data_IF_477940500017
#
_entry.id   IF_477940500017
#
_cell.length_a   1.000
_cell.length_b   1.000
_cell.length_c   1.000
_cell.angle_alpha   90.00
_cell.angle_beta   90.00
_cell.angle_gamma   90.00
#
_symmetry.space_group_name_H-M   'P 1'
#
loop_
_entity.id
_entity.type
_entity.pdbx_description
1 polymer ?
#
# COMPACT_ATOMS: atom_id res chain seq x y z
N UNK A 1 -11.99 27.81 20.18
CA UNK A 1 -12.99 27.00 19.24
C UNK A 1 -14.35 26.18 20.07
N UNK A 2 -15.37 26.00 20.64
CA UNK A 2 -15.89 25.11 21.13
C UNK A 2 -16.39 23.74 19.89
N UNK A 3 -15.78 23.99 18.56
CA UNK A 3 -16.45 22.68 17.85
C UNK A 3 -15.63 21.64 17.81
N UNK A 4 -14.87 21.21 18.57
CA UNK A 4 -13.64 20.07 18.89
C UNK A 4 -13.31 19.71 19.95
N UNK A 5 -13.81 19.87 21.58
CA UNK A 5 -13.42 19.70 22.80
C UNK A 5 -13.80 18.34 22.81
N UNK A 6 -14.82 17.30 22.05
CA UNK A 6 -14.51 15.97 22.04
C UNK A 6 -13.86 15.24 21.45
N UNK A 7 -12.83 15.67 20.85
CA UNK A 7 -11.77 14.78 20.43
C UNK A 7 -10.68 14.85 21.61
N UNK A 8 -10.18 15.55 22.01
CA UNK A 8 -9.67 15.77 23.57
C UNK A 8 -9.15 14.66 24.40
N UNK A 9 -10.24 14.21 24.62
CA UNK A 9 -10.61 12.83 25.41
C UNK A 9 -9.92 11.73 24.95
N UNK A 10 -8.56 10.90 25.41
CA UNK A 10 -8.51 9.42 24.61
C UNK A 10 -9.73 8.72 24.92
N UNK A 11 -9.60 7.81 23.69
CA UNK A 11 -10.49 6.84 23.58
C UNK A 11 -10.42 5.72 24.95
N UNK A 12 -10.99 5.27 25.59
CA UNK A 12 -11.36 4.33 26.95
C UNK A 12 -11.20 3.10 26.74
N UNK A 13 -11.46 2.50 25.03
CA UNK A 13 -11.43 1.01 25.46
C UNK A 13 -12.02 0.33 23.83
N UNK A 14 -11.21 1.17 22.76
CA UNK A 14 -10.93 0.41 21.88
C UNK A 14 -9.79 -0.60 22.45
N UNK A 15 -10.16 -2.21 21.94
CA UNK A 15 -9.07 -2.98 22.16
C UNK A 15 -7.82 -2.41 20.60
N UNK A 16 -6.82 -2.20 21.57
CA UNK A 16 -6.12 -1.66 20.25
C UNK A 16 -5.78 -1.89 18.84
N UNK A 17 -6.50 -1.40 18.15
CA UNK A 17 -6.52 -1.53 16.59
C UNK A 17 -5.37 -0.38 16.09
N UNK A 18 -4.12 -1.65 15.83
CA UNK A 18 -3.01 -1.06 15.94
C UNK A 18 -2.73 -0.96 14.14
N UNK A 19 -2.85 0.61 14.18
CA UNK A 19 -2.38 0.66 12.85
C UNK A 19 -1.17 0.42 12.09
N UNK A 20 -0.82 -0.39 11.00
CA UNK A 20 0.45 -0.87 10.68
C UNK A 20 1.81 0.86 10.56
N UNK A 21 2.85 0.39 11.27
CA UNK A 21 3.77 1.35 11.24
C UNK A 21 4.40 1.62 10.17
N UNK A 22 4.54 0.69 8.95
CA UNK A 22 4.78 0.60 7.55
C UNK A 22 4.03 1.67 6.72
N UNK A 23 4.53 2.14 5.76
CA UNK A 23 4.04 2.55 4.52
C UNK A 23 3.11 1.86 4.10
N UNK A 24 1.73 2.42 3.43
CA UNK A 24 0.93 1.15 2.76
C UNK A 24 1.97 0.50 1.29
N UNK A 25 2.54 1.37 0.57
CA UNK A 25 3.48 0.69 -0.66
C UNK A 25 4.42 -0.15 -0.16
N UNK A 26 4.94 -0.19 1.26
CA UNK A 26 5.66 -1.21 1.68
C UNK A 26 5.15 -2.88 2.09
N UNK A 27 3.57 -2.64 2.52
CA UNK A 27 3.30 -3.67 2.59
C UNK A 27 1.93 -4.24 1.82
N UNK A 28 1.86 -2.92 0.80
CA UNK A 28 1.10 -3.34 -0.59
C UNK A 28 1.39 -3.37 -1.92
N UNK A 29 2.17 -4.45 -2.36
CA UNK A 29 3.04 -3.87 -3.99
C UNK A 29 2.11 -3.74 -4.66
N UNK A 30 2.50 -2.81 -6.06
CA UNK A 30 1.81 -2.11 -6.79
C UNK A 30 0.92 -3.11 -7.80
N UNK A 31 0.88 -4.85 -7.69
CA UNK A 31 0.34 -6.09 -8.47
C UNK A 31 -1.18 -5.46 -7.03
N UNK A 32 -1.16 -6.04 -5.54
CA UNK A 32 -2.02 -5.76 -5.47
C UNK A 32 -2.83 -4.78 -4.92
N UNK A 33 -2.55 -3.57 -4.92
CA UNK A 33 -3.15 -1.91 -5.31
C UNK A 33 -3.48 -2.21 -6.60
N UNK A 34 -3.29 -2.63 -7.92
CA UNK A 34 -4.25 -2.80 -8.60
C UNK A 34 -5.53 -3.68 -9.05
N UNK A 35 -5.05 -5.19 -8.02
CA UNK A 35 -6.18 -5.74 -7.95
C UNK A 35 -7.44 -5.47 -7.04
N UNK A 36 -6.82 -4.33 -6.12
CA UNK A 36 -8.18 -3.61 -5.23
C UNK A 36 -8.93 -2.59 -6.01
N UNK A 37 -8.39 -1.99 -6.93
CA UNK A 37 -8.63 -0.80 -7.78
C UNK A 37 -9.65 -1.23 -8.95
N UNK A 38 -8.80 -2.59 -9.63
CA UNK A 38 -9.54 -2.56 -11.00
C UNK A 38 -10.14 -4.22 -11.09
N UNK A 39 -10.21 -4.90 -9.54
CA UNK A 39 -10.84 -6.42 -9.67
C UNK A 39 -9.52 -7.19 -9.41
N UNK A 40 -9.97 -8.53 -9.11
CA UNK A 40 -9.16 -9.35 -9.23
C UNK A 40 -7.93 -10.04 -10.07
N UNK A 41 -8.31 -9.51 -11.43
CA UNK A 41 -7.92 -10.36 -12.42
C UNK A 41 -6.43 -9.16 -12.89
N UNK A 42 -6.91 -7.51 -11.83
CA UNK A 42 -5.27 -6.39 -12.70
C UNK A 42 -4.42 -6.88 -12.24
N UNK A 43 -3.11 -6.62 -12.82
CA UNK A 43 -2.33 -6.64 -12.41
C UNK A 43 -1.43 -5.43 -12.54
N UNK A 44 -0.04 -5.22 -12.02
CA UNK A 44 0.90 -4.02 -12.44
C UNK A 44 1.45 -4.11 -13.55
N UNK A 45 1.64 -2.90 -14.35
CA UNK A 45 2.12 -2.59 -15.93
C UNK A 45 3.51 -2.18 -15.50
N UNK A 46 4.35 -3.04 -16.23
CA UNK A 46 5.95 -2.96 -16.45
C UNK A 46 6.26 -2.28 -17.09
N UNK A 47 6.40 -1.10 -18.14
CA UNK A 47 6.61 -0.85 -19.72
C UNK A 47 8.35 -0.50 -19.24
N UNK A 48 9.21 -1.82 -19.48
CA UNK A 48 10.42 -1.68 -19.76
C UNK A 48 10.69 -0.59 -21.09
N UNK A 49 11.65 0.49 -21.32
CA UNK A 49 11.77 1.10 -22.79
C UNK A 49 13.04 0.57 -23.18
N UNK A 50 12.55 -0.80 -23.85
CA UNK A 50 13.65 -1.37 -24.41
C UNK A 50 14.78 -1.16 -24.38
N UNK A 51 15.34 -1.69 -22.75
CA UNK A 51 16.33 -2.25 -22.88
C UNK A 51 16.48 -4.02 -22.94
N UNK A 52 16.80 -3.58 -24.85
CA UNK A 52 17.17 -5.11 -24.89
C UNK A 52 17.43 -5.94 -23.77
N UNK A 53 16.66 -7.33 -23.51
CA UNK A 53 17.63 -8.46 -21.95
C UNK A 53 18.52 -8.84 -22.75
N UNK A 54 19.76 -8.30 -22.27
CA UNK A 54 20.99 -9.15 -22.73
C UNK A 54 21.03 -10.00 -21.26
N UNK A 55 20.73 -11.26 -22.10
CA UNK A 55 20.44 -12.35 -21.58
C UNK A 55 21.80 -12.80 -21.11
N UNK A 56 22.31 -12.43 -19.99
CA UNK A 56 23.60 -12.85 -18.98
C UNK A 56 23.18 -14.26 -18.81
N UNK A 57 23.37 -15.12 -19.75
CA UNK A 57 23.65 -16.82 -19.72
C UNK A 57 24.82 -16.94 -19.07
N UNK A 58 25.02 -17.47 -17.77
CA UNK A 58 26.00 -17.60 -16.87
C UNK A 58 26.11 -16.29 -15.41
N UNK A 59 25.82 -16.40 -14.67
CA UNK A 59 26.06 -17.63 -13.98
C UNK A 59 25.26 -18.41 -12.60
#
# INVERSE_FOLDING_TARGET
AVQSECLTHHARGTAELKFPDKLPGEIFDADTQCKWQFGKHSKQCDYDFGKVRVISENE
#
